data_IF_196190675583
#
_entry.id   IF_196190675583
#
_cell.length_a   1.000
_cell.length_b   1.000
_cell.length_c   1.000
_cell.angle_alpha   90.00
_cell.angle_beta   90.00
_cell.angle_gamma   90.00
#
_symmetry.space_group_name_H-M   'P 1'
#
loop_
_entity.id
_entity.type
_entity.pdbx_description
1 polymer ?
#
# COMPACT_ATOMS: atom_id res chain seq x y z
N UNK A 1 19.84 3.42 2.46
CA UNK A 1 19.44 3.47 0.99
C UNK A 1 20.08 3.84 0.22
N UNK A 2 20.91 4.98 0.21
CA UNK A 2 21.82 5.96 -0.96
C UNK A 2 22.99 4.74 -1.27
N UNK A 3 23.44 4.15 -0.19
CA UNK A 3 24.46 3.00 -0.56
C UNK A 3 23.89 1.94 -1.35
N UNK A 4 22.16 1.65 -1.18
CA UNK A 4 22.08 0.02 -2.17
C UNK A 4 21.63 0.93 -2.95
N UNK A 5 21.30 2.05 -3.51
CA UNK A 5 21.15 2.45 -4.73
C UNK A 5 22.43 3.39 -5.66
N UNK A 6 23.35 3.14 -5.03
CA UNK A 6 24.50 4.12 -5.55
C UNK A 6 24.85 3.55 -7.33
N UNK A 7 24.88 2.48 -6.95
CA UNK A 7 25.80 1.72 -8.35
C UNK A 7 24.35 1.84 -9.53
N UNK A 8 23.35 1.80 -9.01
CA UNK A 8 22.23 1.86 -10.06
C UNK A 8 21.96 3.19 -10.54
N UNK A 9 22.59 4.17 -10.03
CA UNK A 9 22.72 5.77 -10.21
C UNK A 9 23.46 6.66 -10.96
N UNK A 10 23.48 6.96 -12.12
CA UNK A 10 24.10 8.11 -12.72
C UNK A 10 24.90 8.95 -12.16
N UNK A 11 26.42 9.40 -11.91
CA UNK A 11 26.90 10.18 -11.03
C UNK A 11 26.36 11.30 -11.26
N UNK A 12 25.95 12.29 -12.05
CA UNK A 12 24.53 13.14 -11.83
C UNK A 12 23.40 12.86 -10.85
N UNK A 13 22.96 12.01 -11.09
CA UNK A 13 22.12 11.63 -10.37
C UNK A 13 22.33 11.20 -8.46
N UNK A 14 23.51 10.55 -8.85
CA UNK A 14 24.04 10.10 -7.27
C UNK A 14 24.23 11.76 -6.35
N UNK A 15 24.90 12.92 -7.05
CA UNK A 15 25.17 14.46 -6.46
C UNK A 15 23.49 14.84 -5.94
N UNK A 16 22.53 14.53 -7.10
CA UNK A 16 21.73 14.89 -6.59
C UNK A 16 20.88 14.27 -5.48
N UNK A 17 20.84 13.00 -5.22
CA UNK A 17 20.36 12.05 -4.26
C UNK A 17 21.19 12.68 -3.18
N UNK A 18 22.41 13.05 -3.11
CA UNK A 18 23.56 13.17 -1.92
C UNK A 18 22.73 14.73 -1.15
N UNK A 19 22.27 15.58 -2.06
CA UNK A 19 22.27 16.93 -1.79
C UNK A 19 20.76 16.69 -1.73
N UNK A 20 19.83 16.24 -2.05
CA UNK A 20 18.52 16.32 -1.87
C UNK A 20 17.92 16.45 -0.33
N UNK A 21 17.30 18.01 -0.68
CA UNK A 21 16.76 18.75 0.91
C UNK A 21 17.80 19.45 1.26
N UNK A 22 18.84 19.63 1.46
CA UNK A 22 20.14 20.21 1.95
C UNK A 22 19.36 21.27 2.07
N UNK A 23 19.14 21.93 1.04
CA UNK A 23 18.32 23.25 0.98
C UNK A 23 16.79 23.09 0.62
N UNK A 24 15.89 24.22 1.55
CA UNK A 24 14.74 24.64 1.54
C UNK A 24 14.33 25.74 1.78
N UNK A 25 13.30 26.66 1.06
CA UNK A 25 12.99 27.32 0.59
C UNK A 25 10.97 27.55 1.98
N UNK A 26 11.10 28.38 2.80
CA UNK A 26 10.09 28.73 3.24
C UNK A 26 9.55 29.98 3.77
N UNK A 27 8.27 30.60 3.33
CA UNK A 27 7.32 31.40 3.50
C UNK A 27 6.61 31.14 4.72
N UNK A 28 6.83 32.74 5.76
CA UNK A 28 6.24 32.03 6.90
C UNK A 28 5.24 33.31 7.26
N UNK A 29 4.22 33.75 8.00
CA UNK A 29 3.99 34.48 8.39
C UNK A 29 4.70 35.26 9.61
N UNK A 30 3.90 36.47 9.82
CA UNK A 30 4.51 37.40 10.53
C UNK A 30 5.19 37.12 11.85
N UNK A 31 4.25 36.45 12.53
CA UNK A 31 4.41 35.73 13.74
C UNK A 31 5.35 34.26 14.10
N UNK A 32 5.62 34.25 12.95
CA UNK A 32 6.63 32.52 12.22
C UNK A 32 6.08 31.46 13.20
N UNK A 33 4.90 31.56 13.38
CA UNK A 33 3.73 30.28 13.92
C UNK A 33 3.89 29.25 12.79
N UNK A 34 3.70 29.87 11.43
CA UNK A 34 2.76 28.91 10.28
C UNK A 34 3.78 29.79 9.54
N UNK A 35 4.25 28.19 8.48
CA UNK A 35 5.31 27.92 8.06
C UNK A 35 5.16 27.10 6.33
N UNK A 36 5.30 27.65 5.27
CA UNK A 36 4.70 26.74 3.99
C UNK A 36 6.19 26.67 3.30
N UNK A 37 6.35 25.41 2.81
CA UNK A 37 7.75 25.09 1.73
C UNK A 37 7.28 25.65 0.42
N UNK A 38 7.97 26.80 0.06
CA UNK A 38 7.51 26.67 -1.24
C UNK A 38 8.78 26.35 -2.18
N UNK A 39 9.74 26.21 -2.06
CA UNK A 39 10.94 25.45 -2.53
C UNK A 39 11.87 24.67 -1.80
N UNK A 40 12.65 24.10 -2.76
CA UNK A 40 14.04 23.32 -2.58
C UNK A 40 14.33 22.29 -3.36
N UNK A 41 15.83 21.70 -3.20
CA UNK A 41 16.32 20.99 -3.77
C UNK A 41 16.50 19.44 -3.90
N UNK A 42 15.68 18.80 -4.77
CA UNK A 42 14.65 17.75 -4.49
C UNK A 42 14.97 16.99 -5.53
N UNK A 43 16.09 15.30 -5.28
CA UNK A 43 16.49 14.16 -6.74
C UNK A 43 15.22 14.25 -7.31
N UNK A 44 13.76 13.98 -6.24
CA UNK A 44 12.77 13.36 -7.45
C UNK A 44 13.15 11.83 -7.55
N UNK A 45 14.00 11.23 -7.06
CA UNK A 45 14.46 9.71 -7.54
C UNK A 45 13.30 9.01 -6.00
N UNK A 46 12.57 7.87 -6.98
CA UNK A 46 11.78 6.98 -6.09
C UNK A 46 12.03 6.18 -5.16
N UNK A 47 13.55 6.16 -4.79
CA UNK A 47 14.41 5.19 -3.47
C UNK A 47 14.61 6.76 -2.67
N UNK A 48 14.62 7.77 -2.83
CA UNK A 48 15.05 8.92 -1.82
C UNK A 48 13.84 8.66 -0.96
N UNK A 49 14.37 8.65 0.58
CA UNK A 49 13.03 8.96 1.24
C UNK A 49 12.54 9.69 1.48
N UNK A 50 13.65 11.28 1.60
CA UNK A 50 12.63 12.74 1.31
C UNK A 50 12.03 13.13 0.12
N UNK A 51 12.24 12.36 -0.91
CA UNK A 51 11.30 12.40 -2.19
C UNK A 51 10.45 11.78 -1.34
N UNK A 52 10.17 10.50 -1.65
CA UNK A 52 8.85 9.27 -1.20
C UNK A 52 8.07 10.09 0.06
N UNK A 53 8.80 10.52 1.08
CA UNK A 53 7.69 10.96 1.63
C UNK A 53 7.02 12.46 1.15
N UNK A 54 7.65 13.18 0.36
CA UNK A 54 7.14 14.29 0.30
C UNK A 54 5.97 14.11 -0.67
N UNK A 55 6.20 12.74 -1.47
CA UNK A 55 4.94 12.68 -2.15
C UNK A 55 3.91 11.87 -1.53
N UNK A 56 4.54 10.75 -0.80
CA UNK A 56 3.18 10.41 -0.01
C UNK A 56 2.06 11.40 0.87
N UNK A 57 2.72 12.22 1.63
CA UNK A 57 2.05 13.60 1.47
C UNK A 57 1.28 14.48 1.13
N UNK A 58 1.89 14.54 -0.26
CA UNK A 58 0.92 15.19 -1.22
C UNK A 58 -0.26 14.77 -1.83
N UNK A 59 0.12 13.18 -2.16
CA UNK A 59 -0.82 11.96 -2.79
C UNK A 59 -1.61 11.71 -1.65
N UNK A 60 -1.39 11.77 -0.38
CA UNK A 60 -2.69 11.65 0.68
C UNK A 60 -3.57 12.69 0.59
N UNK A 61 -3.18 14.22 0.69
CA UNK A 61 -3.51 15.41 0.51
C UNK A 61 -4.90 15.34 -0.53
N UNK A 62 -3.84 14.83 -1.79
CA UNK A 62 -4.62 15.03 -2.84
C UNK A 62 -6.43 14.22 -2.63
N UNK A 63 -6.00 13.02 -2.35
CA UNK A 63 -6.52 11.71 -1.93
C UNK A 63 -7.67 12.45 -1.26
N UNK A 64 -7.49 13.13 0.12
CA UNK A 64 -8.39 13.71 0.83
C UNK A 64 -9.33 14.35 0.56
N UNK A 65 -8.54 15.29 -0.28
CA UNK A 65 -9.78 16.26 -0.79
C UNK A 65 -10.59 15.67 -1.87
N UNK A 66 -10.58 14.72 -2.77
CA UNK A 66 -11.02 14.15 -3.42
C UNK A 66 -12.40 13.31 -2.73
N UNK A 67 -11.44 12.74 -1.80
CA UNK A 67 -12.57 11.50 -0.72
C UNK A 67 -13.73 13.03 0.01
N UNK A 68 -13.56 14.09 0.37
CA UNK A 68 -14.40 15.03 1.02
C UNK A 68 -15.69 15.67 -0.12
N UNK A 69 -14.82 16.11 -1.42
CA UNK A 69 -15.72 15.82 -2.29
C UNK A 69 -16.80 15.36 -2.68
N UNK A 70 -16.33 13.85 -3.11
CA UNK A 70 -17.01 13.06 -3.08
C UNK A 70 -18.45 12.47 -1.89
N UNK A 71 -17.66 12.51 -0.74
CA UNK A 71 -18.68 12.57 0.20
C UNK A 71 -19.73 13.50 0.50
N UNK A 72 -19.22 15.09 -0.44
CA UNK A 72 -20.60 16.01 0.17
C UNK A 72 -20.89 16.11 -1.24
N UNK A 73 -20.50 15.77 -2.57
CA UNK A 73 -21.27 16.14 -3.70
C UNK A 73 -22.11 14.67 -4.03
N UNK A 74 -21.90 13.41 -3.60
CA UNK A 74 -22.15 12.10 -4.04
C UNK A 74 -23.29 11.52 -2.43
N UNK A 75 -22.87 12.11 -1.51
CA UNK A 75 -23.43 11.29 -0.35
C UNK A 75 -22.88 9.96 -0.25
N UNK A 76 -21.63 9.68 -0.52
CA UNK A 76 -21.29 8.17 -0.26
C UNK A 76 -20.50 7.91 0.90
N UNK A 77 -19.94 6.70 1.22
CA UNK A 77 -19.51 6.18 2.38
C UNK A 77 -17.82 5.35 2.13
N UNK A 78 -17.05 5.17 2.51
CA UNK A 78 -16.34 4.54 2.43
C UNK A 78 -15.84 3.26 3.24
N UNK A 79 -15.27 2.00 2.34
CA UNK A 79 -14.91 0.76 2.89
C UNK A 79 -13.34 1.02 2.68
N UNK A 80 -12.81 0.15 3.69
CA UNK A 80 -11.32 -0.32 3.48
C UNK A 80 -11.27 -1.85 3.49
N UNK A 81 -10.63 -1.87 1.72
CA UNK A 81 -10.35 -3.20 1.59
C UNK A 81 -8.85 -3.84 1.43
N UNK A 82 -8.21 -4.84 2.09
CA UNK A 82 -6.73 -5.09 1.61
C UNK A 82 -6.98 -6.52 1.45
N UNK A 83 -6.67 -6.94 -0.33
CA UNK A 83 -5.92 -8.32 -0.79
C UNK A 83 -4.98 -8.40 -0.77
N UNK A 84 -4.67 -9.63 -0.46
CA UNK A 84 -3.07 -10.05 -0.36
C UNK A 84 -3.20 -11.36 -0.90
N UNK A 85 -1.94 -12.21 -1.56
CA UNK A 85 -1.72 -13.15 -1.93
C UNK A 85 -0.84 -14.18 -1.24
N UNK A 86 -0.37 -14.92 -0.97
CA UNK A 86 0.56 -15.84 -0.24
C UNK A 86 1.83 -15.32 -0.46
N UNK A 87 2.99 -15.33 0.30
CA UNK A 87 4.02 -15.03 0.36
C UNK A 87 5.14 -16.12 -0.63
N UNK A 88 5.59 -14.78 -1.86
CA UNK A 88 6.10 -15.25 -3.19
C UNK A 88 7.80 -15.02 -2.52
N UNK A 89 8.62 -15.61 -3.33
CA UNK A 89 9.88 -15.69 -3.95
C UNK A 89 10.51 -14.30 -4.61
N UNK A 90 11.65 -13.63 -4.66
CA UNK A 90 12.00 -12.74 -4.93
C UNK A 90 11.69 -12.36 -6.89
N UNK A 91 12.21 -13.29 -6.98
CA UNK A 91 11.95 -13.54 -8.30
C UNK A 91 10.85 -13.83 -9.30
N UNK A 92 9.75 -14.27 -8.52
CA UNK A 92 8.01 -14.37 -8.34
C UNK A 92 7.56 -13.07 -8.33
N UNK A 93 7.76 -11.71 -7.20
CA UNK A 93 7.36 -10.45 -7.14
C UNK A 93 7.08 -10.10 -8.43
N UNK A 94 7.53 -10.60 -9.65
CA UNK A 94 6.77 -9.53 -10.63
C UNK A 94 5.71 -10.27 -11.73
N UNK A 95 5.68 -11.63 -11.33
CA UNK A 95 4.63 -12.02 -12.14
C UNK A 95 3.58 -12.34 -11.22
N UNK A 96 3.65 -12.43 -10.14
CA UNK A 96 2.30 -11.94 -8.86
C UNK A 96 1.74 -10.69 -8.81
N UNK A 97 2.55 -9.89 -9.19
CA UNK A 97 2.19 -8.50 -9.32
C UNK A 97 1.46 -7.95 -10.46
N UNK A 98 1.88 -8.95 -11.30
CA UNK A 98 1.04 -9.06 -13.38
C UNK A 98 -0.40 -9.57 -12.58
N UNK A 99 -0.22 -10.75 -12.02
CA UNK A 99 -1.60 -11.32 -11.58
C UNK A 99 -2.53 -11.11 -11.11
N UNK A 100 -1.96 -10.43 -9.78
CA UNK A 100 -2.82 -9.29 -8.50
C UNK A 100 -3.45 -8.40 -9.80
N UNK A 101 -3.20 -7.79 -10.72
CA UNK A 101 -3.75 -6.80 -11.50
C UNK A 101 -4.58 -7.15 -12.00
N UNK A 102 -4.18 -8.26 -12.87
CA UNK A 102 -5.16 -8.76 -13.82
C UNK A 102 -6.59 -9.47 -12.99
N UNK A 103 -6.43 -9.98 -11.72
CA UNK A 103 -7.51 -10.60 -10.44
C UNK A 103 -7.95 -9.32 -10.23
N UNK A 104 -7.54 -8.06 -9.77
CA UNK A 104 -8.27 -6.77 -9.54
C UNK A 104 -9.06 -6.49 -10.41
N UNK A 105 -8.91 -6.42 -11.21
CA UNK A 105 -9.66 -6.23 -12.85
C UNK A 105 -10.65 -7.07 -13.14
N UNK A 106 -10.32 -8.23 -12.96
CA UNK A 106 -11.48 -9.19 -13.08
C UNK A 106 -12.38 -8.94 -12.26
N UNK A 107 -11.97 -9.09 -10.93
CA UNK A 107 -12.77 -8.82 -9.88
C UNK A 107 -14.05 -7.70 -9.97
N UNK A 108 -13.20 -6.75 -9.93
CA UNK A 108 -13.93 -4.84 -10.05
C UNK A 108 -14.99 -5.04 -11.79
N UNK A 109 -14.42 -6.19 -12.62
CA UNK A 109 -15.55 -5.59 -13.73
C UNK A 109 -16.53 -6.77 -13.37
N UNK A 110 -16.64 -7.84 -12.68
CA UNK A 110 -18.34 -8.28 -11.76
C UNK A 110 -19.15 -7.32 -11.67
N UNK A 111 -20.30 -7.79 -12.02
CA UNK A 111 -21.45 -6.67 -11.98
C UNK A 111 -21.76 -6.49 -10.78
N UNK A 112 -21.94 -7.69 -9.62
CA UNK A 112 -22.07 -7.03 -8.15
C UNK A 112 -21.61 -5.76 -8.02
N UNK A 113 -19.85 -6.07 -8.06
CA UNK A 113 -19.07 -4.82 -7.69
C UNK A 113 -19.47 -3.84 -8.76
N UNK A 114 -19.56 -3.76 -9.75
CA UNK A 114 -19.94 -2.85 -10.57
C UNK A 114 -20.94 -2.04 -10.26
N UNK A 115 -22.34 -2.49 -9.65
CA UNK A 115 -23.30 -2.29 -9.11
C UNK A 115 -23.05 -1.97 -7.71
N UNK A 116 -22.40 -1.77 -6.68
CA UNK A 116 -22.16 -1.14 -5.69
C UNK A 116 -21.01 -0.08 -5.17
N UNK A 117 -19.93 -0.55 -6.10
CA UNK A 117 -18.81 0.45 -6.00
C UNK A 117 -19.02 1.73 -7.37
N UNK A 118 -19.14 3.26 -6.89
CA UNK A 118 -18.89 4.21 -7.53
C UNK A 118 -17.51 4.53 -7.62
N UNK A 119 -16.61 4.06 -7.57
CA UNK A 119 -14.87 4.51 -7.54
C UNK A 119 -14.15 3.71 -6.19
N UNK A 120 -12.95 4.02 -6.74
CA UNK A 120 -11.65 3.39 -5.52
C UNK A 120 -11.05 4.06 -6.12
N UNK A 121 -9.81 4.16 -4.94
CA UNK A 121 -8.41 3.96 -4.73
C UNK A 121 -7.49 3.60 -4.52
N UNK A 122 -6.61 2.79 -5.07
CA UNK A 122 -5.88 1.89 -4.44
C UNK A 122 -3.83 1.77 -4.65
N UNK A 123 -3.50 1.56 -3.90
CA UNK A 123 -2.33 1.33 -3.59
C UNK A 123 -1.54 -0.17 -3.57
N UNK A 124 -0.75 -0.67 -4.02
CA UNK A 124 0.30 -1.60 -4.22
C UNK A 124 1.16 -1.36 -2.92
N UNK A 125 1.01 -2.04 -1.99
CA UNK A 125 2.49 -2.74 -0.58
C UNK A 125 2.99 -3.62 -0.92
N UNK A 126 4.35 -3.87 -0.15
CA UNK A 126 4.68 -4.73 -0.45
C UNK A 126 5.58 -5.05 1.35
N UNK A 127 5.33 -6.09 1.76
CA UNK A 127 6.26 -6.68 2.94
C UNK A 127 7.31 -7.69 3.13
N UNK A 128 8.40 -7.32 3.95
CA UNK A 128 9.38 -8.24 3.42
C UNK A 128 10.03 -9.00 4.65
N UNK A 129 9.94 -10.23 4.86
CA UNK A 129 10.30 -11.01 6.00
C UNK A 129 11.61 -11.28 5.84
N UNK A 130 12.62 -10.63 6.55
CA UNK A 130 13.93 -10.93 6.96
C UNK A 130 14.29 -11.77 7.72
N UNK A 131 13.66 -11.90 8.51
CA UNK A 131 13.54 -13.02 9.98
C UNK A 131 14.28 -14.93 9.51
N UNK A 132 15.05 -15.08 9.74
CA UNK A 132 15.36 -16.68 9.39
C UNK A 132 15.22 -17.70 10.56
N UNK A 133 14.60 -17.44 11.39
CA UNK A 133 14.26 -18.01 13.20
C UNK A 133 13.11 -17.19 13.41
N UNK A 134 11.79 -17.91 14.10
CA UNK A 134 10.64 -17.74 14.66
C UNK A 134 10.99 -17.14 15.90
N UNK A 135 11.43 -15.31 16.34
CA UNK A 135 11.71 -14.43 16.98
C UNK A 135 9.89 -14.01 17.75
N UNK A 136 10.17 -13.98 19.32
CA UNK A 136 9.13 -13.93 20.54
C UNK A 136 8.12 -13.12 19.86
N UNK A 137 8.58 -11.91 19.28
CA UNK A 137 7.70 -10.87 18.83
C UNK A 137 6.75 -11.16 17.06
N UNK A 138 7.51 -12.45 16.38
CA UNK A 138 6.48 -12.39 15.51
C UNK A 138 5.99 -14.13 15.46
N UNK A 139 6.02 -14.79 16.70
CA UNK A 139 5.06 -15.63 16.99
C UNK A 139 4.16 -15.23 17.93
N UNK A 140 3.79 -14.56 19.17
CA UNK A 140 2.93 -13.42 19.47
C UNK A 140 1.96 -12.93 18.35
N UNK A 141 2.77 -12.40 17.04
CA UNK A 141 1.79 -11.36 15.87
C UNK A 141 1.18 -13.19 15.32
N UNK A 142 1.71 -13.56 15.14
CA UNK A 142 1.04 -14.96 14.40
C UNK A 142 1.02 -16.21 14.96
N UNK A 143 0.66 -15.78 16.36
CA UNK A 143 0.57 -17.30 17.21
C UNK A 143 -0.44 -18.43 16.04
N UNK A 144 -1.33 -18.58 16.03
CA UNK A 144 -2.39 -19.18 15.37
C UNK A 144 -1.90 -20.08 14.16
N UNK A 145 -1.05 -19.21 13.25
CA UNK A 145 -0.68 -19.99 12.23
C UNK A 145 0.57 -20.49 12.40
N UNK A 146 1.77 -20.17 13.33
CA UNK A 146 2.90 -21.39 13.91
C UNK A 146 2.57 -22.48 14.76
N UNK A 147 1.34 -22.18 15.27
CA UNK A 147 0.91 -23.20 16.16
C UNK A 147 -0.04 -24.10 15.28
N UNK A 148 -0.93 -23.83 14.00
CA UNK A 148 -1.33 -24.89 13.15
C UNK A 148 -0.06 -25.59 12.33
N UNK A 149 0.80 -24.94 12.27
CA UNK A 149 1.94 -25.46 11.76
C UNK A 149 3.30 -26.13 12.65
N UNK A 150 2.48 -26.17 13.56
CA UNK A 150 3.16 -27.19 15.11
C UNK A 150 4.51 -26.87 14.83
N UNK A 151 4.95 -25.28 14.83
CA UNK A 151 6.35 -24.61 14.91
C UNK A 151 6.22 -23.36 16.04
N UNK A 152 7.59 -23.63 16.94
CA UNK A 152 8.29 -22.59 17.93
C UNK A 152 8.54 -21.75 17.78
N UNK A 153 9.03 -20.80 18.89
CA UNK A 153 10.18 -20.05 19.18
C UNK A 153 11.79 -20.40 18.91
N UNK A 154 12.59 -20.01 17.95
CA UNK A 154 13.46 -20.55 17.58
C UNK A 154 13.57 -21.23 16.12
N UNK A 155 12.37 -22.05 15.98
CA UNK A 155 12.52 -22.72 15.01
C UNK A 155 12.48 -21.71 13.75
N UNK A 156 12.81 -22.43 12.12
CA UNK A 156 13.14 -22.16 11.07
C UNK A 156 11.65 -21.36 10.74
N UNK A 157 12.09 -19.77 10.50
CA UNK A 157 10.97 -19.26 9.50
C UNK A 157 10.27 -19.52 8.48
N UNK A 158 9.23 -20.44 8.37
CA UNK A 158 8.70 -20.70 6.92
C UNK A 158 8.45 -19.61 5.49
N UNK A 159 8.43 -18.30 6.05
CA UNK A 159 8.03 -17.21 5.65
C UNK A 159 9.86 -16.24 5.21
N UNK A 160 11.07 -17.12 5.72
CA UNK A 160 11.98 -16.25 5.55
C UNK A 160 12.52 -16.07 4.02
N UNK A 161 12.77 -14.80 3.81
CA UNK A 161 13.22 -14.39 2.55
C UNK A 161 12.54 -14.18 1.15
N UNK A 162 10.90 -14.36 2.24
CA UNK A 162 9.78 -13.87 1.24
C UNK A 162 9.07 -12.78 0.92
N UNK A 163 8.29 -12.51 -0.06
CA UNK A 163 7.58 -11.02 -0.10
C UNK A 163 6.13 -11.49 0.11
N UNK A 164 5.50 -10.34 0.54
CA UNK A 164 4.13 -10.08 0.62
C UNK A 164 3.42 -9.32 -0.09
N UNK A 165 3.10 -8.99 -1.28
CA UNK A 165 2.61 -7.87 -2.35
C UNK A 165 0.72 -8.23 -1.84
N UNK A 166 0.23 -6.88 -1.51
CA UNK A 166 -0.91 -6.28 -1.22
C UNK A 166 -1.52 -5.43 -1.87
N UNK A 167 -2.79 -5.39 -2.18
CA UNK A 167 -3.36 -3.81 -2.31
C UNK A 167 -4.10 -3.53 -0.97
N UNK A 168 -4.42 -2.34 -0.76
CA UNK A 168 -4.21 -1.58 -0.12
C UNK A 168 -5.86 -0.92 -0.69
N UNK A 169 -7.31 -0.65 -0.99
CA UNK A 169 -8.04 -0.11 -1.43
C UNK A 169 -9.08 0.80 -0.48
N UNK A 170 -9.27 1.95 -0.63
CA UNK A 170 -10.44 2.44 -0.54
C UNK A 170 -11.78 2.38 -1.24
N UNK A 171 -12.47 2.57 -1.09
CA UNK A 171 -13.56 1.84 -1.89
C UNK A 171 -15.20 3.27 -1.77
N UNK A 172 -15.43 3.67 -2.28
CA UNK A 172 -16.47 4.93 -2.66
C UNK A 172 -18.01 4.00 -2.81
N UNK A 173 -18.54 3.57 -1.78
CA UNK A 173 -20.17 3.29 -1.74
C UNK A 173 -21.25 3.95 -1.63
N UNK A 174 -22.49 3.47 -1.95
CA UNK A 174 -23.96 4.44 -1.27
C UNK A 174 -24.02 4.28 -0.01
N UNK A 175 -24.24 5.64 0.52
CA UNK A 175 -24.93 5.28 1.65
C UNK A 175 -25.55 4.62 2.46
N UNK A 176 -26.68 3.54 1.59
CA UNK A 176 -27.51 2.84 1.61
C UNK A 176 -26.54 1.28 1.71
N UNK A 177 -25.25 1.33 1.60
CA UNK A 177 -24.49 0.00 1.34
C UNK A 177 -25.27 -1.28 2.50
N UNK A 178 -24.82 -0.15 3.56
CA UNK A 178 -25.05 -1.39 4.87
C UNK A 178 -26.23 -2.02 5.07
N UNK A 179 -27.58 -1.13 4.45
CA UNK A 179 -28.34 -1.21 4.99
C UNK A 179 -29.34 -2.07 3.33
N UNK A 180 -28.55 -2.27 2.29
CA UNK A 180 -28.77 -3.25 0.94
C UNK A 180 -28.89 -4.17 0.88
N UNK A 181 -29.92 -4.94 -0.01
CA UNK A 181 -29.45 -6.21 -0.34
C UNK A 181 -28.53 -6.65 -1.57
N UNK A 182 -28.18 -5.42 -1.84
CA UNK A 182 -26.25 -6.00 -2.33
C UNK A 182 -25.21 -5.48 -1.66
N UNK A 183 -24.92 -5.74 -0.04
CA UNK A 183 -24.14 -5.83 0.17
C UNK A 183 -23.18 -6.88 0.62
N UNK A 184 -22.12 -6.57 0.70
CA UNK A 184 -21.68 -7.57 0.42
C UNK A 184 -20.35 -8.46 1.86
N UNK A 185 -20.85 -9.58 2.30
CA UNK A 185 -20.04 -9.69 3.07
C UNK A 185 -18.76 -10.14 3.33
N UNK A 186 -17.66 -10.12 4.42
CA UNK A 186 -16.27 -10.49 4.07
C UNK A 186 -15.92 -11.26 3.55
N UNK A 187 -16.86 -12.67 3.77
CA UNK A 187 -16.55 -14.06 3.07
C UNK A 187 -16.98 -14.19 1.81
N UNK A 188 -18.00 -13.44 1.02
CA UNK A 188 -18.15 -13.42 -0.36
C UNK A 188 -16.87 -12.40 -1.40
N UNK A 189 -16.13 -11.56 -0.60
CA UNK A 189 -15.12 -10.75 -0.70
C UNK A 189 -14.20 -11.87 -0.58
N UNK A 190 -13.43 -12.79 -0.02
CA UNK A 190 -12.71 -13.56 0.01
C UNK A 190 -12.98 -14.36 -0.74
N UNK A 191 -14.42 -14.77 -1.10
CA UNK A 191 -14.67 -16.08 -2.32
C UNK A 191 -14.72 -15.16 -3.78
N UNK A 192 -14.59 -14.22 -3.38
CA UNK A 192 -14.64 -13.38 -5.12
C UNK A 192 -13.05 -13.14 -5.27
N UNK A 193 -12.27 -13.09 -4.57
CA UNK A 193 -10.73 -12.74 -4.75
C UNK A 193 -9.91 -14.23 -5.20
N UNK A 194 -10.43 -14.98 -4.31
CA UNK A 194 -9.85 -16.60 -4.68
C UNK A 194 -10.02 -17.16 -5.82
N UNK A 195 -11.19 -17.03 -6.58
CA UNK A 195 -11.73 -17.32 -7.70
C UNK A 195 -10.86 -16.76 -8.86
N UNK A 196 -10.51 -15.09 -8.81
CA UNK A 196 -9.90 -14.38 -10.03
C UNK A 196 -8.50 -14.72 -9.71
N UNK A 197 -7.99 -15.19 -8.99
CA UNK A 197 -6.48 -15.62 -7.89
C UNK A 197 -6.10 -16.96 -8.47
N UNK A 198 -7.08 -17.92 -8.76
CA UNK A 198 -7.11 -18.79 -9.08
C UNK A 198 -6.86 -19.81 -7.43
N UNK A 199 -6.99 -19.85 -6.23
CA UNK A 199 -6.90 -19.76 -5.17
C UNK A 199 -7.94 -20.85 -4.68
#
# INVERSE_FOLDING_TARGET
MYELTKNHLSEKMQELYRECGTFNLYVSTADKEKKKMVGGNHCKNRFCPICAWRKARKDAMALSVVMEAMHTEHDVKYLFLTLTTPNVRADEVKSEIAMMNKAFHKMFMRRKLKRVIQGYARKLEMTYDSNPLITTPLFEKKQAYYERLGLKVGDENPTYDTYNPHFHVVLAVKKSYFSSRDYIKRDDWLEMWREVTGD
#
